data_IF_316240144229
#
_entry.id   IF_316240144229
#
_cell.length_a   1.000
_cell.length_b   1.000
_cell.length_c   1.000
_cell.angle_alpha   90.00
_cell.angle_beta   90.00
_cell.angle_gamma   90.00
#
_symmetry.space_group_name_H-M   'P 1'
#
loop_
_entity.id
_entity.type
_entity.pdbx_description
1 polymer ?
#
# COMPACT_ATOMS: atom_id res chain seq x y z
N UNK A 1 21.20 8.93 -20.69
CA UNK A 1 21.05 7.65 -20.42
C UNK A 1 19.47 7.73 -20.57
N UNK A 2 19.04 8.51 -19.41
CA UNK A 2 17.56 8.72 -19.04
C UNK A 2 16.64 9.32 -20.19
N UNK A 3 17.04 10.20 -20.51
CA UNK A 3 16.00 10.94 -21.61
C UNK A 3 15.95 10.20 -22.57
N UNK A 4 17.14 9.16 -23.18
CA UNK A 4 16.35 8.39 -24.30
C UNK A 4 15.88 7.47 -23.96
N UNK A 5 15.73 6.76 -22.55
CA UNK A 5 14.60 5.50 -22.23
C UNK A 5 13.67 6.07 -22.08
N UNK A 6 13.59 7.51 -21.85
CA UNK A 6 12.00 7.89 -21.57
C UNK A 6 11.43 8.27 -22.65
N UNK A 7 12.05 9.08 -23.68
CA UNK A 7 11.59 8.98 -25.11
C UNK A 7 10.95 7.79 -26.35
N UNK A 8 12.26 6.76 -25.63
CA UNK A 8 11.98 5.52 -26.17
C UNK A 8 10.68 4.71 -25.63
N UNK A 9 10.42 4.84 -24.58
CA UNK A 9 9.42 4.16 -24.04
C UNK A 9 7.88 5.16 -24.14
N UNK A 10 8.41 6.62 -24.11
CA UNK A 10 7.13 7.68 -24.65
C UNK A 10 6.55 6.97 -25.87
N UNK A 11 7.18 6.80 -27.03
CA UNK A 11 6.76 6.18 -28.02
C UNK A 11 5.91 4.61 -28.10
N UNK A 12 6.05 4.02 -27.06
CA UNK A 12 5.31 3.10 -26.79
C UNK A 12 4.21 3.03 -26.18
N UNK A 13 4.08 4.31 -24.98
CA UNK A 13 2.95 5.07 -24.48
C UNK A 13 1.89 5.81 -25.35
N UNK A 14 2.37 6.19 -26.24
CA UNK A 14 1.58 6.80 -27.30
C UNK A 14 1.10 6.27 -28.52
N UNK A 15 1.80 4.52 -28.98
CA UNK A 15 1.24 3.24 -29.59
C UNK A 15 0.33 2.77 -29.38
N UNK A 16 0.35 2.53 -27.78
CA UNK A 16 -1.01 1.48 -27.36
C UNK A 16 -2.35 2.06 -27.36
N UNK A 17 -3.16 1.21 -27.47
CA UNK A 17 -4.33 1.49 -27.56
C UNK A 17 -5.52 2.38 -26.22
N UNK A 18 -4.58 1.74 -25.33
CA UNK A 18 -5.08 2.67 -23.98
C UNK A 18 -4.36 4.14 -24.19
N UNK A 19 -3.40 4.84 -24.17
CA UNK A 19 -3.30 5.83 -24.11
C UNK A 19 -2.93 6.74 -25.36
N UNK A 20 -2.74 6.10 -26.60
CA UNK A 20 -3.11 6.62 -28.13
C UNK A 20 -3.82 7.72 -28.05
N UNK A 21 -4.77 8.11 -27.71
CA UNK A 21 -5.45 9.23 -27.75
C UNK A 21 -5.32 10.23 -26.59
N UNK A 22 -4.75 10.00 -25.38
CA UNK A 22 -4.14 10.86 -24.66
C UNK A 22 -3.23 11.28 -24.79
N UNK A 23 -1.84 10.73 -25.47
CA UNK A 23 -0.78 11.68 -25.67
C UNK A 23 -1.07 12.02 -27.36
N UNK A 24 -1.70 11.83 -28.00
CA UNK A 24 -1.86 12.57 -29.38
C UNK A 24 -1.48 13.68 -29.65
N UNK A 25 -1.55 14.38 -28.61
CA UNK A 25 -1.35 15.79 -29.21
C UNK A 25 -0.21 16.46 -28.51
N UNK A 26 0.65 15.73 -28.45
CA UNK A 26 2.04 15.79 -27.54
C UNK A 26 2.90 14.85 -28.24
N UNK A 27 4.13 15.66 -29.04
CA UNK A 27 4.29 14.71 -30.15
C UNK A 27 6.01 14.34 -28.93
N UNK A 28 6.26 15.44 -28.13
CA UNK A 28 7.29 15.53 -27.23
C UNK A 28 6.91 14.96 -25.80
N UNK A 29 7.65 13.96 -25.16
CA UNK A 29 7.49 13.74 -23.77
C UNK A 29 7.91 14.62 -22.70
N UNK A 30 8.49 15.92 -23.28
CA UNK A 30 8.59 17.19 -22.01
C UNK A 30 7.49 17.49 -21.80
N UNK A 31 6.45 17.63 -23.28
CA UNK A 31 5.69 18.65 -22.87
C UNK A 31 4.11 17.69 -22.61
N UNK A 32 4.30 15.88 -22.78
CA UNK A 32 3.14 14.80 -21.84
C UNK A 32 3.08 15.20 -20.87
N UNK A 33 1.26 15.19 -20.21
CA UNK A 33 0.55 15.63 -18.83
C UNK A 33 1.45 14.24 -18.56
N UNK A 34 1.95 14.73 -17.29
CA UNK A 34 1.86 13.30 -15.65
C UNK A 34 0.30 12.71 -15.98
N UNK A 35 0.52 11.29 -15.87
CA UNK A 35 -0.90 10.66 -15.98
C UNK A 35 -1.35 10.45 -14.56
N UNK A 36 -2.15 11.29 -14.10
CA UNK A 36 -3.00 11.37 -12.57
C UNK A 36 -3.77 9.93 -12.55
N UNK A 37 -4.26 9.33 -11.30
CA UNK A 37 -5.09 8.28 -11.01
C UNK A 37 -6.57 8.41 -11.94
N UNK A 38 -7.24 10.00 -11.92
CA UNK A 38 -8.27 9.98 -12.86
C UNK A 38 -8.25 9.95 -14.44
N UNK A 39 -6.51 10.46 -14.87
CA UNK A 39 -6.45 10.30 -16.12
C UNK A 39 -6.33 8.53 -16.31
N UNK A 40 -5.69 8.06 -15.35
CA UNK A 40 -5.94 6.41 -15.63
C UNK A 40 -6.66 5.72 -15.73
N UNK A 41 -7.90 5.69 -14.80
CA UNK A 41 -9.02 5.84 -14.48
C UNK A 41 -10.07 6.06 -15.81
N UNK A 42 -10.14 6.80 -16.42
CA UNK A 42 -10.57 7.66 -17.53
C UNK A 42 -10.37 6.68 -18.65
N UNK A 43 -8.92 6.18 -19.19
CA UNK A 43 -8.45 5.63 -20.60
C UNK A 43 -8.31 4.12 -20.09
N UNK A 44 -8.52 3.94 -18.95
CA UNK A 44 -9.09 2.17 -18.49
C UNK A 44 -10.97 2.03 -18.99
N UNK A 45 -11.51 3.12 -18.49
CA UNK A 45 -12.66 2.60 -18.59
C UNK A 45 -13.71 3.42 -19.90
N UNK A 46 -12.29 4.36 -20.83
CA UNK A 46 -12.89 4.27 -22.43
C UNK A 46 -12.15 2.68 -23.56
N UNK A 47 -10.94 2.30 -23.23
CA UNK A 47 -9.91 1.64 -24.19
C UNK A 47 -9.60 0.58 -23.65
N UNK A 48 -10.31 0.05 -22.39
CA UNK A 48 -10.05 -1.28 -22.24
C UNK A 48 -10.58 -2.44 -22.53
N UNK A 49 -11.14 -3.44 -23.37
CA UNK A 49 -11.72 -4.50 -23.22
C UNK A 49 -10.95 -5.88 -22.77
N UNK A 50 -11.05 -6.41 -22.34
CA UNK A 50 -10.91 -7.76 -21.76
C UNK A 50 -11.09 -8.88 -22.77
N UNK A 51 -12.29 -8.75 -23.52
CA UNK A 51 -11.93 -9.73 -24.45
C UNK A 51 -11.80 -9.34 -25.61
N UNK A 52 -11.39 -8.33 -25.46
CA UNK A 52 -10.55 -7.86 -26.85
C UNK A 52 -8.79 -8.06 -26.97
N UNK A 53 -8.71 -8.70 -25.77
CA UNK A 53 -7.05 -9.37 -25.59
C UNK A 53 -6.49 -10.60 -25.99
N UNK A 54 -5.65 -10.44 -26.58
CA UNK A 54 -4.69 -11.38 -27.82
C UNK A 54 -4.62 -12.52 -26.50
N UNK A 55 -3.91 -11.98 -25.31
CA UNK A 55 -3.55 -12.73 -24.16
C UNK A 55 -3.89 -12.87 -23.08
N UNK A 56 -4.03 -13.82 -21.75
CA UNK A 56 -4.08 -13.76 -20.49
C UNK A 56 -3.40 -12.19 -20.07
N UNK A 57 -4.15 -11.84 -18.84
CA UNK A 57 -3.64 -10.45 -18.13
C UNK A 57 -4.01 -11.03 -16.69
N UNK A 58 -3.38 -10.48 -15.96
CA UNK A 58 -4.06 -10.11 -14.11
C UNK A 58 -4.61 -8.88 -14.52
N UNK A 59 -5.91 -8.97 -13.88
CA UNK A 59 -6.62 -7.61 -13.18
C UNK A 59 -6.45 -7.37 -11.66
N UNK A 60 -5.63 -6.49 -11.51
CA UNK A 60 -5.32 -6.21 -10.08
C UNK A 60 -6.06 -5.02 -9.72
N UNK A 61 -7.07 -5.26 -8.18
CA UNK A 61 -7.72 -4.35 -7.53
C UNK A 61 -5.90 -3.37 -6.82
N UNK A 62 -6.78 -1.93 -7.10
CA UNK A 62 -6.32 -1.49 -6.24
C UNK A 62 -6.36 -1.43 -4.42
N UNK A 63 -6.24 -1.23 -3.90
CA UNK A 63 -6.65 -0.60 -2.04
C UNK A 63 -7.55 0.47 -2.63
N UNK A 64 -8.78 0.37 -2.15
CA UNK A 64 -9.46 1.83 -2.67
C UNK A 64 -8.91 2.61 -1.90
N UNK A 65 -8.94 4.20 -2.26
CA UNK A 65 -8.91 5.58 -2.04
C UNK A 65 -10.11 6.26 -2.18
N UNK A 66 -10.71 5.76 -3.39
CA UNK A 66 -11.85 6.18 -4.76
C UNK A 66 -13.36 5.49 -4.44
N UNK A 67 -14.67 6.33 -4.65
CA UNK A 67 -15.49 5.20 -4.25
C UNK A 67 -15.73 3.75 -5.22
N UNK A 68 -14.60 3.72 -6.52
CA UNK A 68 -14.62 2.84 -7.38
C UNK A 68 -12.88 2.54 -7.18
N UNK A 69 -12.89 1.46 -6.71
CA UNK A 69 -11.43 0.66 -6.72
C UNK A 69 -10.87 0.64 -8.36
N UNK A 70 -9.60 1.09 -8.62
CA UNK A 70 -8.98 1.16 -9.88
C UNK A 70 -8.50 -0.53 -10.02
N UNK A 71 -9.41 -1.38 -11.48
CA UNK A 71 -8.83 -2.68 -11.61
C UNK A 71 -8.07 -2.40 -12.90
N UNK A 72 -6.50 -2.73 -12.83
CA UNK A 72 -5.91 -2.55 -13.64
C UNK A 72 -4.98 -3.56 -14.26
N UNK A 73 -4.88 -3.91 -15.24
CA UNK A 73 -4.91 -4.58 -16.56
C UNK A 73 -3.02 -5.14 -16.06
N UNK A 74 -2.95 -6.01 -16.27
CA UNK A 74 -1.17 -6.33 -15.91
C UNK A 74 -0.77 -7.68 -16.93
N UNK A 75 0.10 -7.27 -17.77
CA UNK A 75 0.67 -8.54 -18.83
C UNK A 75 1.70 -9.23 -17.92
N UNK A 76 0.97 -11.17 -17.56
CA UNK A 76 1.53 -12.17 -17.33
C UNK A 76 3.04 -12.12 -17.19
N UNK A 77 3.68 -11.88 -18.32
CA UNK A 77 4.99 -12.17 -18.79
C UNK A 77 5.90 -11.21 -18.79
N UNK A 78 5.48 -9.46 -18.68
CA UNK A 78 6.20 -8.64 -18.24
C UNK A 78 6.08 -8.61 -16.90
N UNK A 79 4.70 -8.70 -16.55
CA UNK A 79 4.64 -9.08 -14.70
C UNK A 79 5.80 -9.90 -14.19
N UNK A 80 6.24 -10.92 -14.80
CA UNK A 80 6.66 -11.66 -14.29
C UNK A 80 8.22 -11.83 -14.47
N UNK A 81 8.26 -10.72 -15.36
CA UNK A 81 10.03 -10.24 -15.76
C UNK A 81 10.41 -9.13 -14.53
N UNK A 82 9.35 -7.99 -14.20
CA UNK A 82 9.23 -7.06 -13.29
C UNK A 82 9.66 -7.92 -11.85
N UNK A 83 8.69 -8.93 -11.30
CA UNK A 83 9.26 -10.05 -9.86
C UNK A 83 10.45 -10.45 -10.50
N UNK A 84 11.46 -11.19 -11.69
CA UNK A 84 12.56 -11.56 -11.37
C UNK A 84 13.56 -10.55 -11.11
N UNK A 85 13.20 -9.59 -11.78
CA UNK A 85 14.09 -8.12 -11.61
C UNK A 85 14.24 -7.39 -9.90
N UNK A 86 13.42 -7.38 -9.35
CA UNK A 86 12.90 -7.73 -8.03
C UNK A 86 13.93 -8.82 -7.26
N UNK A 87 13.44 -9.58 -7.06
CA UNK A 87 13.98 -11.04 -6.74
C UNK A 87 15.46 -10.83 -6.94
N UNK A 88 16.13 -10.66 -8.14
CA UNK A 88 17.46 -10.18 -8.22
C UNK A 88 18.30 -9.23 -7.13
N UNK A 89 17.24 -8.18 -6.94
CA UNK A 89 17.89 -6.96 -6.19
C UNK A 89 17.56 -7.47 -4.41
N UNK A 90 17.09 -8.14 -4.53
CA UNK A 90 16.63 -8.54 -2.77
C UNK A 90 17.91 -9.80 -2.52
N UNK A 91 18.43 -10.66 -3.79
CA UNK A 91 18.58 -11.62 -3.70
C UNK A 91 20.64 -10.82 -3.02
N UNK A 92 20.68 -10.11 -4.54
CA UNK A 92 21.94 -9.45 -4.45
C UNK A 92 22.19 -8.34 -3.02
N UNK A 93 21.19 -7.92 -2.24
CA UNK A 93 20.90 -6.85 -0.99
C UNK A 93 21.00 -8.04 0.07
N UNK A 94 21.20 -9.62 -0.26
CA UNK A 94 20.96 -10.66 0.98
C UNK A 94 19.61 -10.50 1.40
N UNK A 95 18.44 -10.02 1.14
CA UNK A 95 17.72 -9.93 1.87
C UNK A 95 16.83 -11.69 1.66
N UNK A 96 17.33 -12.00 0.30
CA UNK A 96 16.53 -13.45 0.58
C UNK A 96 17.81 -14.34 -0.17
N UNK A 97 17.73 -16.02 0.13
CA UNK A 97 18.53 -16.82 -0.46
C UNK A 97 18.23 -17.93 -0.62
N UNK A 98 18.80 -19.06 -0.99
CA UNK A 98 18.28 -20.38 -0.99
C UNK A 98 17.89 -21.25 0.39
N UNK A 99 18.17 -20.31 1.09
CA UNK A 99 18.35 -21.15 2.70
C UNK A 99 16.79 -20.63 3.29
N UNK A 100 16.48 -19.36 2.93
CA UNK A 100 15.38 -18.95 3.52
C UNK A 100 13.97 -19.69 3.31
N UNK A 101 13.48 -19.74 4.86
CA UNK A 101 11.98 -20.34 4.77
C UNK A 101 11.46 -19.31 5.13
N UNK A 102 10.42 -18.91 4.54
CA UNK A 102 9.00 -17.75 4.83
C UNK A 102 8.01 -17.95 4.88
N UNK A 103 7.55 -17.51 6.27
CA UNK A 103 6.03 -17.45 6.51
C UNK A 103 5.70 -16.59 5.78
N UNK A 104 4.21 -16.95 4.79
CA UNK A 104 3.71 -15.62 3.76
C UNK A 104 2.31 -15.33 4.15
N UNK A 105 1.89 -14.46 5.08
CA UNK A 105 0.67 -14.24 5.83
C UNK A 105 0.07 -13.08 5.30
N UNK A 106 0.09 -12.98 3.64
CA UNK A 106 -0.07 -11.83 3.01
C UNK A 106 -1.20 -12.07 2.42
N UNK A 107 -2.54 -11.42 1.81
CA UNK A 107 -3.68 -11.63 0.89
C UNK A 107 -3.33 -12.33 -0.09
N UNK A 108 -4.61 -12.93 -0.02
CA UNK A 108 -5.16 -13.42 -1.76
C UNK A 108 -6.41 -13.31 -1.98
N UNK A 109 -7.11 -12.74 -2.67
CA UNK A 109 -8.84 -12.16 -2.57
C UNK A 109 -9.13 -11.00 -3.17
N UNK A 110 -10.09 -11.00 -3.83
CA UNK A 110 -11.06 -10.15 -4.46
C UNK A 110 -10.44 -9.21 -5.84
N UNK A 111 -8.88 -9.68 -6.33
CA UNK A 111 -8.14 -9.59 -7.50
C UNK A 111 -7.00 -9.15 -6.66
N UNK A 112 -6.66 -8.82 -5.60
CA UNK A 112 -5.60 -8.60 -4.80
C UNK A 112 -4.32 -10.26 -4.55
N UNK A 113 -3.34 -9.50 -4.93
CA UNK A 113 -2.65 -11.09 -5.28
C UNK A 113 -1.41 -10.90 -4.57
N UNK A 114 -0.92 -9.98 -3.36
CA UNK A 114 0.06 -10.00 -2.57
C UNK A 114 1.10 -11.08 -2.14
N UNK A 115 0.15 -12.21 -1.66
CA UNK A 115 0.74 -13.32 -1.56
C UNK A 115 1.21 -14.11 -2.65
N UNK A 116 0.37 -14.31 -3.70
CA UNK A 116 1.17 -15.08 -4.62
C UNK A 116 1.87 -14.21 -5.24
N UNK A 117 2.27 -13.23 -5.26
CA UNK A 117 3.88 -12.03 -5.85
C UNK A 117 4.67 -12.19 -5.07
N UNK A 118 4.43 -12.14 -3.81
CA UNK A 118 5.71 -12.96 -2.65
C UNK A 118 5.97 -14.10 -3.06
N UNK A 119 5.28 -15.14 -3.11
CA UNK A 119 5.59 -16.74 -3.12
C UNK A 119 6.36 -16.70 -4.73
N UNK A 120 5.94 -16.16 -5.78
CA UNK A 120 6.89 -15.91 -7.14
C UNK A 120 8.38 -15.46 -6.69
N UNK A 121 8.09 -14.48 -5.49
CA UNK A 121 9.06 -13.68 -5.85
C UNK A 121 10.26 -14.66 -4.74
N UNK A 122 9.61 -15.21 -4.23
CA UNK A 122 10.32 -16.23 -3.23
C UNK A 122 11.02 -17.38 -4.27
N UNK A 123 10.45 -17.78 -4.98
CA UNK A 123 10.73 -19.07 -5.66
C UNK A 123 11.50 -18.63 -6.85
N UNK A 124 11.75 -17.45 -6.82
CA UNK A 124 12.43 -16.84 -8.13
C UNK A 124 14.17 -16.50 -7.40
N UNK A 125 14.17 -16.11 -5.88
CA UNK A 125 14.98 -16.04 -5.16
C UNK A 125 15.75 -17.67 -4.62
N UNK A 126 14.49 -18.72 -4.97
CA UNK A 126 15.22 -20.53 -4.91
C UNK A 126 14.68 -20.80 -3.19
N UNK A 127 14.21 -19.44 -2.62
CA UNK A 127 13.55 -19.84 -1.62
C UNK A 127 12.36 -20.38 -0.51
N UNK A 128 12.49 -21.12 -0.02
CA UNK A 128 10.94 -22.01 0.74
C UNK A 128 9.79 -21.04 0.87
N UNK A 129 8.79 -21.25 0.67
CA UNK A 129 7.43 -20.36 0.72
C UNK A 129 6.66 -21.63 1.64
N UNK A 130 5.98 -20.77 2.85
CA UNK A 130 4.81 -21.46 3.57
C UNK A 130 3.86 -20.81 3.36
N UNK A 131 3.14 -21.09 2.24
CA UNK A 131 2.24 -19.70 1.53
C UNK A 131 0.58 -20.21 2.44
N UNK A 132 0.78 -19.37 4.15
CA UNK A 132 -0.59 -20.07 4.72
C UNK A 132 -1.79 -18.79 4.68
N UNK A 133 -1.62 -17.43 3.42
CA UNK A 133 -2.40 -16.55 3.40
C UNK A 133 -2.97 -15.55 4.95
N UNK A 134 -3.27 -14.70 4.11
CA UNK A 134 -4.12 -13.94 5.77
C UNK A 134 -4.93 -14.08 6.42
N UNK A 135 -5.88 -14.96 5.97
CA UNK A 135 -6.97 -15.81 6.09
C UNK A 135 -7.07 -16.92 7.36
N UNK A 136 -5.64 -17.53 7.41
CA UNK A 136 -4.84 -18.23 8.31
C UNK A 136 -5.90 -17.92 9.74
N UNK A 137 -5.89 -18.79 10.52
CA UNK A 137 -6.03 -18.75 12.11
C UNK A 137 -4.87 -18.70 12.80
N UNK A 138 -4.19 -17.68 13.44
CA UNK A 138 -3.39 -17.06 14.00
C UNK A 138 -2.70 -18.25 15.12
N UNK A 139 -3.47 -19.23 15.69
CA UNK A 139 -2.83 -20.94 16.34
C UNK A 139 -2.91 -21.74 14.80
N UNK A 140 -2.99 -22.01 14.06
CA UNK A 140 -2.60 -22.67 12.62
C UNK A 140 -1.34 -21.69 12.80
N UNK A 141 -1.13 -20.85 12.09
CA UNK A 141 0.05 -20.26 11.96
C UNK A 141 1.57 -20.17 12.82
N UNK A 142 0.79 -20.08 14.21
CA UNK A 142 1.73 -20.53 15.42
C UNK A 142 2.32 -21.86 14.82
N UNK A 143 1.35 -23.03 15.12
CA UNK A 143 1.55 -24.40 14.50
C UNK A 143 2.94 -24.90 13.20
N UNK A 144 2.25 -23.59 12.65
CA UNK A 144 2.87 -24.07 11.51
C UNK A 144 4.45 -23.88 11.40
N UNK A 145 4.41 -22.64 11.92
CA UNK A 145 6.03 -21.59 12.28
C UNK A 145 6.49 -22.60 13.50
N UNK A 146 6.23 -23.46 14.53
CA UNK A 146 6.71 -23.99 14.83
C UNK A 146 7.15 -25.39 14.29
N UNK A 147 6.52 -25.88 13.75
CA UNK A 147 6.79 -27.27 12.97
C UNK A 147 7.59 -26.83 12.11
N UNK A 148 7.98 -26.01 11.06
CA UNK A 148 8.90 -25.50 9.87
C UNK A 148 9.99 -24.51 10.36
N UNK A 149 10.16 -23.80 11.58
CA UNK A 149 10.72 -23.09 11.82
C UNK A 149 11.60 -22.09 10.68
N UNK A 150 10.20 -20.85 10.15
CA UNK A 150 10.54 -19.70 9.21
C UNK A 150 11.75 -18.72 9.83
N UNK A 151 12.69 -18.40 9.04
CA UNK A 151 13.75 -17.27 9.43
C UNK A 151 13.41 -16.09 8.93
N UNK A 152 11.50 -16.17 7.77
CA UNK A 152 11.09 -15.20 7.71
C UNK A 152 9.47 -14.81 8.04
N UNK A 153 8.93 -13.50 7.88
CA UNK A 153 7.35 -13.49 8.19
C UNK A 153 7.26 -12.24 7.12
N UNK A 154 6.47 -12.53 6.45
CA UNK A 154 6.27 -11.58 5.75
C UNK A 154 4.32 -11.01 5.17
N UNK A 155 3.77 -10.47 5.46
CA UNK A 155 2.35 -9.79 5.99
C UNK A 155 2.39 -8.32 6.27
N UNK A 156 1.10 -7.33 5.99
CA UNK A 156 0.91 -6.59 6.40
C UNK A 156 1.65 -6.19 7.56
N UNK A 157 1.33 -4.68 8.39
CA UNK A 157 1.98 -4.47 9.65
C UNK A 157 0.39 -4.69 10.43
N UNK A 158 -0.52 -4.42 10.10
CA UNK A 158 -1.88 -4.68 11.09
C UNK A 158 -1.62 -5.90 11.29
N UNK A 159 -1.54 -7.00 10.28
CA UNK A 159 -1.72 -8.76 10.73
C UNK A 159 -0.90 -9.00 11.06
N UNK A 160 0.72 -8.72 11.32
CA UNK A 160 1.85 -9.14 11.66
C UNK A 160 1.55 -8.91 12.85
N UNK A 161 1.16 -7.62 13.49
CA UNK A 161 0.66 -6.97 15.08
C UNK A 161 -0.28 -7.70 15.37
N UNK A 162 -1.21 -8.36 14.86
CA UNK A 162 -2.35 -8.79 15.20
C UNK A 162 -1.90 -10.52 15.77
N UNK A 163 -0.96 -11.03 14.61
CA UNK A 163 -0.60 -12.28 15.08
C UNK A 163 0.66 -12.23 16.55
N UNK A 164 1.60 -11.29 16.57
CA UNK A 164 2.12 -10.86 17.61
C UNK A 164 1.74 -10.40 19.17
N UNK A 165 0.59 -9.45 18.92
CA UNK A 165 -0.95 -10.06 20.10
C UNK A 165 -1.09 -11.14 20.60
N UNK A 166 -1.75 -12.02 19.63
CA UNK A 166 -2.15 -13.46 19.96
C UNK A 166 -1.60 -14.29 20.62
N UNK A 167 0.29 -14.11 19.91
CA UNK A 167 1.27 -14.38 20.78
C UNK A 167 1.32 -14.53 22.44
N UNK A 168 1.27 -12.98 22.46
CA UNK A 168 1.16 -12.24 23.39
C UNK A 168 0.21 -13.01 24.69
N UNK A 169 -0.75 -12.71 24.09
CA UNK A 169 -2.38 -13.52 25.01
C UNK A 169 -2.17 -14.88 25.24
N UNK A 170 -1.31 -16.05 24.83
CA UNK A 170 -1.78 -17.13 25.01
C UNK A 170 -0.23 -17.32 25.32
N UNK A 171 0.92 -16.34 25.79
CA UNK A 171 2.02 -16.62 26.71
C UNK A 171 2.58 -17.39 25.83
N UNK A 172 2.88 -17.24 23.86
CA UNK A 172 3.40 -18.00 23.28
C UNK A 172 4.82 -16.79 22.48
N UNK A 173 5.44 -17.63 21.77
CA UNK A 173 6.99 -16.62 21.70
C UNK A 173 7.42 -17.83 20.30
N UNK A 174 7.74 -16.96 18.92
CA UNK A 174 8.05 -17.37 17.92
C UNK A 174 9.43 -16.96 17.98
N UNK A 175 10.71 -17.38 17.18
CA UNK A 175 11.51 -17.20 16.74
C UNK A 175 11.95 -16.93 15.46
N UNK A 176 11.36 -15.50 15.09
CA UNK A 176 11.64 -15.75 13.23
C UNK A 176 12.35 -14.20 13.08
N UNK A 177 13.65 -14.37 12.55
CA UNK A 177 14.85 -13.43 12.47
C UNK A 177 13.83 -12.05 11.91
N UNK A 178 13.48 -12.59 10.60
CA UNK A 178 13.41 -11.22 9.40
C UNK A 178 11.78 -11.31 9.33
N UNK A 179 11.37 -9.95 8.97
CA UNK A 179 10.34 -9.59 8.94
C UNK A 179 10.27 -8.65 7.65
N UNK A 180 9.18 -8.94 6.49
CA UNK A 180 9.06 -8.52 5.40
C UNK A 180 7.58 -7.72 5.86
N UNK A 181 7.42 -6.26 5.21
CA UNK A 181 6.17 -5.61 5.00
C UNK A 181 5.87 -4.96 3.84
N UNK A 182 4.48 -4.83 4.10
CA UNK A 182 3.95 -3.37 2.30
C UNK A 182 2.38 -3.11 2.87
N UNK A 183 2.26 -2.65 2.10
CA UNK A 183 0.95 -2.11 1.82
C UNK A 183 0.04 -0.92 3.33
N UNK A 184 0.88 -1.44 4.39
CA UNK A 184 0.60 -0.08 5.22
C UNK A 184 1.88 0.42 6.06
N UNK A 185 1.71 2.01 6.70
CA UNK A 185 2.84 2.31 7.61
C UNK A 185 3.02 1.22 8.55
N UNK A 186 4.48 1.19 8.74
CA UNK A 186 4.59 0.26 10.46
C UNK A 186 4.57 1.68 11.33
N UNK A 187 4.01 1.24 12.65
CA UNK A 187 4.20 2.16 13.69
C UNK A 187 4.83 1.79 14.75
N UNK A 188 5.56 2.46 15.27
CA UNK A 188 6.55 2.52 16.22
C UNK A 188 6.41 1.32 16.92
N UNK A 189 5.12 0.98 17.82
CA UNK A 189 4.12 0.12 18.56
C UNK A 189 4.92 -1.05 18.14
N UNK A 190 4.60 -1.46 17.03
CA UNK A 190 4.49 -2.43 15.86
C UNK A 190 5.74 -3.37 15.76
N UNK A 191 6.76 -2.22 15.97
CA UNK A 191 8.35 -2.87 15.92
C UNK A 191 8.56 -3.60 17.44
N UNK A 192 8.67 -2.80 18.46
CA UNK A 192 8.44 -3.52 19.69
C UNK A 192 7.89 -4.90 20.16
N UNK A 193 6.20 -4.64 19.40
CA UNK A 193 5.61 -6.10 19.49
C UNK A 193 6.23 -7.17 18.72
N UNK A 194 6.98 -7.01 17.21
CA UNK A 194 7.84 -7.93 16.80
C UNK A 194 8.75 -8.48 17.31
N UNK A 195 9.47 -7.38 18.13
CA UNK A 195 10.74 -7.81 18.44
C UNK A 195 10.20 -8.70 19.89
N UNK A 196 9.29 -8.77 20.64
CA UNK A 196 8.71 -9.32 21.65
C UNK A 196 8.44 -10.61 21.50
N UNK A 197 7.73 -10.75 20.50
CA UNK A 197 7.16 -12.22 19.98
C UNK A 197 7.50 -12.88 18.94
N UNK A 198 7.88 -12.38 18.28
CA UNK A 198 8.60 -12.95 16.83
C UNK A 198 10.17 -13.21 16.85
N UNK A 199 10.88 -12.44 18.11
CA UNK A 199 12.25 -12.26 18.38
C UNK A 199 13.14 -11.48 16.99
N UNK A 200 12.17 -10.70 16.68
CA UNK A 200 12.99 -10.15 14.93
C UNK A 200 13.80 -9.24 15.31
N UNK A 201 14.47 -9.24 14.42
CA UNK A 201 16.31 -8.35 14.24
C UNK A 201 15.97 -7.34 12.76
N UNK A 202 15.83 -7.83 12.39
CA UNK A 202 15.67 -7.28 10.99
C UNK A 202 14.48 -6.93 10.34
N UNK A 203 14.03 -5.56 10.14
CA UNK A 203 12.76 -5.16 9.45
C UNK A 203 13.22 -4.92 7.95
N UNK A 204 12.60 -5.56 6.83
CA UNK A 204 12.49 -4.87 5.44
C UNK A 204 10.88 -4.26 4.70
N UNK A 205 11.44 -3.82 3.80
CA UNK A 205 9.77 -3.38 3.61
C UNK A 205 10.04 -3.29 1.73
N UNK A 206 9.11 -3.12 1.21
CA UNK A 206 8.39 -3.16 -0.37
C UNK A 206 7.47 -2.21 -0.79
N UNK A 207 7.75 -1.59 -1.89
CA UNK A 207 6.64 -0.44 -2.12
C UNK A 207 6.53 -0.50 -3.18
N UNK A 208 5.26 -0.23 -3.82
CA UNK A 208 4.72 0.07 -5.37
C UNK A 208 3.13 0.33 -5.26
N UNK A 209 2.57 -0.05 -6.19
CA UNK A 209 1.13 0.12 -6.65
C UNK A 209 0.84 -1.23 -7.21
N UNK A 210 -0.93 -1.38 -7.50
CA UNK A 210 -1.53 -1.87 -8.62
C UNK A 210 -0.99 -1.59 -9.82
N UNK A 211 -0.95 -0.31 -10.29
CA UNK A 211 -0.62 -0.10 -11.32
C UNK A 211 0.84 0.12 -11.87
N UNK A 212 2.12 0.01 -11.15
CA UNK A 212 3.43 -0.07 -10.99
C UNK A 212 4.18 -1.20 -11.01
N UNK A 213 3.28 -1.84 -10.17
CA UNK A 213 3.86 -3.04 -9.86
C UNK A 213 4.65 -2.78 -8.51
N UNK A 214 5.35 -3.52 -7.51
CA UNK A 214 6.43 -3.86 -6.83
C UNK A 214 7.96 -3.22 -7.56
N UNK A 215 8.33 -1.96 -6.94
CA UNK A 215 9.40 -1.57 -7.79
C UNK A 215 10.39 -0.76 -6.78
N UNK A 216 10.28 -0.95 -5.64
CA UNK A 216 11.74 -0.33 -4.85
C UNK A 216 11.51 -1.40 -3.47
N UNK A 217 12.94 -1.64 -2.65
CA UNK A 217 12.57 -2.03 -1.27
C UNK A 217 13.41 -1.05 -0.13
N UNK A 218 13.03 -1.77 0.75
CA UNK A 218 14.00 -1.02 2.00
C UNK A 218 14.62 -1.64 3.01
N UNK A 219 15.87 -2.06 3.54
CA UNK A 219 16.35 -2.15 5.12
C UNK A 219 15.81 -1.30 5.94
N UNK A 220 14.20 -1.56 6.68
CA UNK A 220 13.69 -0.58 7.27
C UNK A 220 14.23 -0.31 8.55
N UNK A 221 15.47 -1.42 8.95
CA UNK A 221 16.46 -1.25 10.20
C UNK A 221 17.63 -0.42 10.29
N UNK A 222 18.11 0.22 8.76
CA UNK A 222 18.71 0.89 8.98
C UNK A 222 17.98 2.07 8.69
N UNK A 223 17.31 2.07 7.49
CA UNK A 223 17.03 3.77 7.21
C UNK A 223 15.02 3.33 6.90
N UNK A 224 14.15 3.54 7.39
CA UNK A 224 12.95 3.33 7.25
C UNK A 224 12.18 3.93 5.96
N UNK A 225 12.51 5.46 5.61
CA UNK A 225 11.84 5.98 5.08
C UNK A 225 12.85 5.64 3.13
N UNK A 226 13.68 4.98 3.52
CA UNK A 226 14.57 5.08 1.79
C UNK A 226 14.86 3.64 1.35
N UNK A 227 14.24 4.12 -0.08
CA UNK A 227 13.86 2.63 -0.77
C UNK A 227 14.97 2.62 -1.77
N UNK A 228 15.39 1.35 -2.21
CA UNK A 228 16.48 1.03 -3.09
C UNK A 228 15.24 0.97 -4.54
N UNK A 229 15.76 1.88 -5.11
CA UNK A 229 14.91 1.70 -6.77
C UNK A 229 14.88 0.76 -7.43
N UNK A 230 14.90 -0.44 -8.03
CA UNK A 230 15.10 -1.63 -9.11
C UNK A 230 15.33 -1.18 -10.18
N UNK A 231 16.33 -2.33 -11.13
CA UNK A 231 16.15 -1.42 -12.66
C UNK A 231 15.48 -1.90 -13.36
N UNK A 232 14.78 -1.00 -14.20
CA UNK A 232 13.96 -0.68 -15.34
C UNK A 232 12.85 0.10 -14.63
N UNK A 233 13.08 0.87 -13.53
CA UNK A 233 12.46 1.62 -13.20
C UNK A 233 13.13 3.20 -13.10
N UNK A 234 12.19 4.05 -14.18
CA UNK A 234 12.15 5.78 -13.39
C UNK A 234 11.47 6.22 -12.41
N UNK A 235 12.34 7.09 -11.43
CA UNK A 235 11.18 7.74 -10.60
C UNK A 235 11.72 9.62 -10.93
N UNK A 236 11.07 10.29 -10.80
CA UNK A 236 10.63 11.76 -10.67
C UNK A 236 10.44 12.17 -9.47
N UNK A 237 10.57 13.59 -9.40
CA UNK A 237 10.07 14.07 -8.09
C UNK A 237 9.13 15.81 -9.09
N UNK A 238 7.94 15.90 -9.12
CA UNK A 238 7.37 16.74 -9.49
C UNK A 238 7.22 17.82 -8.29
N UNK A 239 7.30 19.25 -8.69
CA UNK A 239 7.48 20.29 -7.80
C UNK A 239 7.82 20.13 -6.21
N UNK A 240 9.39 20.27 -6.52
CA UNK A 240 10.27 19.93 -5.05
C UNK A 240 10.27 21.00 -4.35
N UNK A 241 10.11 21.20 -3.10
CA UNK A 241 10.19 21.90 -1.98
C UNK A 241 11.61 21.81 -2.26
N UNK A 242 12.01 23.01 -1.03
CA UNK A 242 13.71 23.27 -0.47
C UNK A 242 14.26 22.33 -0.09
N UNK A 243 14.00 21.42 0.55
CA UNK A 243 14.43 20.62 0.75
C UNK A 243 14.73 19.09 -0.23
N UNK A 244 13.91 19.35 -1.59
CA UNK A 244 13.35 18.52 -2.37
C UNK A 244 12.85 17.52 -2.77
N UNK A 245 11.76 17.39 -1.57
CA UNK A 245 10.89 16.96 -1.32
C UNK A 245 9.34 17.33 -2.48
N UNK A 246 9.09 16.29 -3.20
CA UNK A 246 7.57 16.84 -4.19
C UNK A 246 7.12 15.56 -4.76
N UNK A 247 5.54 15.46 -5.60
CA UNK A 247 5.01 14.43 -5.96
C UNK A 247 6.25 13.31 -6.49
N UNK A 248 5.87 12.06 -5.98
CA UNK A 248 6.41 10.80 -6.57
C UNK A 248 5.98 10.04 -7.80
N UNK A 249 6.59 10.55 -9.59
CA UNK A 249 6.61 10.42 -10.60
C UNK A 249 7.36 8.99 -10.72
N UNK A 250 6.39 8.16 -11.73
CA UNK A 250 6.81 6.82 -11.80
C UNK A 250 6.96 6.59 -13.10
N UNK A 251 7.90 6.02 -14.35
CA UNK A 251 7.73 5.28 -15.12
C UNK A 251 8.36 4.06 -15.20
N UNK A 252 7.72 2.44 -15.77
CA UNK A 252 8.09 1.44 -15.23
C UNK A 252 8.22 0.95 -17.00
N UNK A 253 9.90 0.87 -16.85
CA UNK A 253 9.91 0.14 -18.36
C UNK A 253 9.58 -0.98 -18.48
N UNK A 254 9.53 -2.02 -17.89
CA UNK A 254 9.41 -3.38 -17.88
C UNK A 254 7.88 -3.33 -17.77
N UNK A 255 6.86 -2.59 -18.20
CA UNK A 255 5.44 -2.59 -18.73
C UNK A 255 4.98 -1.98 -19.90
N UNK A 256 5.35 -2.50 -21.28
CA UNK A 256 4.93 -2.27 -22.29
C UNK A 256 3.63 -2.03 -23.18
N UNK A 257 3.03 -3.68 -22.52
CA UNK A 257 1.27 -3.77 -23.32
C UNK A 257 0.46 -2.68 -22.67
N UNK A 258 0.39 -2.30 -21.42
CA UNK A 258 -0.25 -1.78 -20.57
C UNK A 258 0.80 -0.41 -19.79
N UNK A 259 1.16 0.57 -20.59
CA UNK A 259 2.25 1.38 -20.26
C UNK A 259 2.20 2.22 -19.50
N UNK A 260 2.72 2.26 -18.24
CA UNK A 260 3.14 3.03 -16.48
C UNK A 260 4.15 4.71 -17.33
N UNK A 261 3.24 5.57 -17.89
CA UNK A 261 4.37 6.68 -18.21
C UNK A 261 4.42 8.11 -17.55
N UNK A 262 4.89 8.14 -16.62
CA UNK A 262 4.98 9.48 -15.89
C UNK A 262 3.96 9.70 -14.66
N UNK A 263 3.58 8.35 -14.37
CA UNK A 263 2.51 7.97 -12.90
C UNK A 263 2.54 9.21 -12.15
N UNK A 264 2.04 9.68 -11.36
CA UNK A 264 1.75 10.28 -10.35
C UNK A 264 1.09 9.33 -9.03
N UNK A 265 2.25 8.86 -8.04
CA UNK A 265 1.34 7.79 -6.86
C UNK A 265 0.73 8.76 -6.18
N UNK A 266 0.91 9.54 -5.77
CA UNK A 266 -0.02 10.55 -5.28
C UNK A 266 1.11 10.49 -3.52
N UNK A 267 2.00 10.10 -3.62
CA UNK A 267 3.08 10.03 -2.55
C UNK A 267 4.11 11.29 -2.69
N UNK A 268 4.87 11.68 -1.50
CA UNK A 268 5.39 12.67 -1.34
C UNK A 268 7.19 11.88 -1.00
N UNK A 269 7.84 12.43 -1.77
CA UNK A 269 9.32 11.95 -1.70
C UNK A 269 10.35 12.58 -2.33
N UNK A 270 11.38 11.92 -2.12
CA UNK A 270 12.50 13.08 -2.86
C UNK A 270 14.02 11.92 -3.43
N UNK A 271 14.54 11.80 -4.16
CA UNK A 271 15.73 10.78 -4.50
C UNK A 271 17.03 11.32 -4.36
N UNK A 272 17.68 10.03 -4.17
CA UNK A 272 18.73 10.40 -3.56
C UNK A 272 19.76 8.82 -4.63
N UNK A 273 21.30 9.58 -4.63
CA UNK A 273 21.86 8.55 -5.17
C UNK A 273 23.24 8.19 -3.78
N UNK A 274 23.24 7.59 -3.75
CA UNK A 274 24.42 6.97 -2.70
C UNK A 274 25.15 5.89 -3.72
N UNK A 275 26.60 5.67 -3.39
CA UNK A 275 27.40 5.11 -4.17
C UNK A 275 27.00 4.55 -5.38
N UNK A 276 26.40 5.66 -6.36
CA UNK A 276 25.63 4.78 -7.82
C UNK A 276 24.35 3.88 -7.44
N UNK A 277 23.97 4.08 -6.59
CA UNK A 277 22.93 3.44 -6.07
C UNK A 277 21.27 4.53 -6.23
N UNK A 278 20.18 4.24 -6.36
CA UNK A 278 19.29 5.30 -6.47
C UNK A 278 17.91 4.60 -5.68
N UNK A 279 17.92 5.76 -4.91
CA UNK A 279 16.92 5.91 -3.65
C UNK A 279 15.95 6.42 -4.23
N UNK A 280 14.59 6.13 -3.45
CA UNK A 280 13.38 7.02 -3.31
C UNK A 280 13.79 6.93 -1.93
N UNK A 281 13.77 8.43 -1.07
CA UNK A 281 13.01 8.92 0.04
C UNK A 281 11.79 9.26 -0.01
N UNK A 282 10.71 8.27 0.86
CA UNK A 282 9.22 8.81 1.43
C UNK A 282 9.25 9.83 2.43
N UNK A 283 8.44 11.05 2.17
CA UNK A 283 8.05 11.44 3.45
C UNK A 283 6.61 10.87 3.73
N UNK A 284 6.86 10.44 5.12
CA UNK A 284 5.83 10.02 5.96
C UNK A 284 4.40 10.56 5.86
N UNK A 285 3.40 10.27 5.21
CA UNK A 285 2.40 10.98 4.67
C UNK A 285 1.90 11.66 6.17
N UNK A 286 2.05 13.09 5.96
CA UNK A 286 1.15 13.83 6.82
C UNK A 286 -0.40 14.20 6.58
N UNK A 287 -0.44 13.72 7.60
CA UNK A 287 -1.80 14.04 8.10
C UNK A 287 -2.85 14.59 7.13
N UNK A 288 -3.81 13.13 6.39
CA UNK A 288 -4.69 13.24 5.65
C UNK A 288 -5.18 11.72 5.27
N UNK A 289 -4.45 10.66 5.65
CA UNK A 289 -4.81 9.19 4.89
C UNK A 289 -4.55 8.46 5.89
N UNK A 290 -5.25 7.18 5.88
CA UNK A 290 -5.15 5.79 6.89
C UNK A 290 -5.06 4.88 5.98
N UNK A 291 -4.61 3.97 6.33
CA UNK A 291 -4.46 2.25 5.99
C UNK A 291 -5.43 1.67 6.71
N UNK A 292 -6.59 1.20 6.04
CA UNK A 292 -7.44 -0.23 6.99
C UNK A 292 -7.06 -1.18 6.19
N UNK A 293 -6.47 -2.47 6.84
CA UNK A 293 -6.28 -3.79 6.02
C UNK A 293 -5.60 -3.55 4.90
N UNK A 294 -6.18 -3.90 3.62
CA UNK A 294 -4.76 -3.66 2.57
C UNK A 294 -4.97 -2.38 1.82
N UNK A 295 -6.14 -1.66 1.95
CA UNK A 295 -6.92 -0.31 1.58
C UNK A 295 -6.50 1.01 2.09
N UNK A 296 -6.02 1.67 1.36
CA UNK A 296 -6.09 3.25 1.99
C UNK A 296 -6.84 3.91 1.56
N UNK A 297 -7.31 4.51 2.64
CA UNK A 297 -8.09 5.89 2.38
C UNK A 297 -7.62 7.45 2.10
N UNK A 298 -7.78 8.33 1.93
CA UNK A 298 -7.37 9.73 2.35
C UNK A 298 -8.79 10.34 2.37
N UNK A 299 -8.24 11.61 3.68
CA UNK A 299 -9.66 12.29 3.77
C UNK A 299 -10.48 13.09 2.24
N UNK A 300 -9.71 13.10 1.23
CA UNK A 300 -10.83 13.53 -0.18
C UNK A 300 -12.02 12.62 -0.08
N UNK A 301 -11.33 11.25 0.39
CA UNK A 301 -12.52 9.84 -0.26
C UNK A 301 -13.33 10.24 0.25
N UNK A 302 -13.58 10.67 1.68
CA UNK A 302 -14.69 11.24 2.43
C UNK A 302 -14.94 12.58 2.21
N UNK A 303 -14.82 13.02 1.20
CA UNK A 303 -14.90 14.79 1.52
C UNK A 303 -16.74 14.96 1.58
N UNK A 304 -17.48 14.32 0.43
CA UNK A 304 -18.49 14.67 0.24
C UNK A 304 -19.32 14.21 1.75
N UNK A 305 -18.97 13.24 2.54
CA UNK A 305 -19.18 12.15 3.62
C UNK A 305 -19.04 13.58 4.74
N UNK A 306 -17.97 14.18 4.66
CA UNK A 306 -17.11 15.14 6.06
C UNK A 306 -17.95 17.06 5.77
N UNK A 307 -18.33 17.43 4.50
CA UNK A 307 -18.44 18.38 4.53
C UNK A 307 -19.81 19.47 4.57
N UNK A 308 -20.46 18.70 5.20
CA UNK A 308 -21.76 19.23 6.00
C UNK A 308 -21.31 18.90 7.98
N UNK A 309 -20.10 18.73 8.28
CA UNK A 309 -19.94 18.78 10.01
C UNK A 309 -19.39 19.92 10.03
N UNK A 310 -18.70 20.61 11.30
CA UNK A 310 -18.34 21.51 11.84
C UNK A 310 -16.83 21.38 11.94
N UNK A 311 -16.51 19.79 12.49
CA UNK A 311 -15.82 19.54 12.89
C UNK A 311 -15.28 17.84 12.97
N UNK A 312 -14.26 16.98 12.94
CA UNK A 312 -14.42 16.25 12.76
C UNK A 312 -13.26 14.82 13.04
N UNK A 313 -12.98 13.99 13.45
CA UNK A 313 -12.14 13.26 13.86
C UNK A 313 -12.33 11.31 13.51
N UNK A 314 -11.41 11.11 12.75
CA UNK A 314 -11.47 9.57 12.19
C UNK A 314 -10.53 8.90 12.94
N UNK A 315 -11.12 7.84 14.04
CA UNK A 315 -9.82 6.98 15.04
C UNK A 315 -10.19 5.89 14.52
N UNK A 316 -8.45 5.34 14.37
CA UNK A 316 -8.62 3.74 13.89
C UNK A 316 -7.95 3.04 15.60
N UNK A 317 -8.37 1.98 16.44
CA UNK A 317 -8.22 1.47 17.34
C UNK A 317 -8.54 -0.33 17.13
N UNK A 318 -7.17 -0.39 17.97
CA UNK A 318 -7.99 -2.04 18.22
C UNK A 318 -8.54 -2.41 19.03
N UNK A 319 -9.79 -3.31 19.04
CA UNK A 319 -10.60 -3.70 20.22
C UNK A 319 -10.11 -4.49 20.94
N UNK A 320 -10.30 -5.23 22.07
CA UNK A 320 -10.44 -6.06 23.09
C UNK A 320 -10.34 -7.39 22.44
N UNK A 321 -11.18 -7.64 21.42
CA UNK A 321 -10.99 -9.06 20.41
C UNK A 321 -9.63 -8.94 19.57
N UNK A 322 -8.76 -7.95 19.33
CA UNK A 322 -7.99 -7.84 18.25
C UNK A 322 -8.41 -7.37 16.96
N UNK A 323 -9.83 -7.11 16.70
CA UNK A 323 -10.26 -6.49 15.48
C UNK A 323 -9.86 -4.98 15.60
N UNK A 324 -9.60 -4.39 13.99
CA UNK A 324 -9.68 -2.97 13.73
C UNK A 324 -11.14 -2.39 13.94
N UNK A 325 -11.37 -1.44 14.82
CA UNK A 325 -12.20 -0.75 14.69
C UNK A 325 -12.02 0.99 13.72
N UNK A 326 -13.39 0.96 13.35
CA UNK A 326 -13.01 2.80 12.29
C UNK A 326 -14.47 3.64 13.21
N UNK A 327 -13.51 4.70 13.80
CA UNK A 327 -14.62 5.44 14.04
C UNK A 327 -15.13 7.00 13.22
N UNK A 328 -16.05 7.53 13.18
CA UNK A 328 -16.11 8.38 12.79
C UNK A 328 -16.88 9.43 14.35
N UNK A 329 -15.66 10.36 14.04
CA UNK A 329 -16.61 11.07 15.63
C UNK A 329 -17.13 12.52 14.62
N UNK A 330 -18.26 13.00 14.37
CA UNK A 330 -18.68 14.03 13.74
C UNK A 330 -19.16 14.98 13.96
N UNK A 331 -18.73 16.27 14.63
CA UNK A 331 -19.02 17.57 15.45
C UNK A 331 -20.10 18.18 14.74
N UNK A 332 -21.24 18.21 14.96
CA UNK A 332 -22.35 18.66 14.75
C UNK A 332 -23.45 19.17 15.55
N UNK A 333 -24.21 20.51 15.56
CA UNK A 333 -24.98 20.78 16.48
C UNK A 333 -26.55 19.84 16.05
N UNK A 334 -26.86 18.43 16.90
CA UNK A 334 -28.22 17.86 16.33
C UNK A 334 -29.03 17.29 17.37
N UNK A 335 -30.36 17.68 17.45
CA UNK A 335 -30.92 17.44 18.60
C UNK A 335 -31.55 15.96 18.03
N UNK A 336 -31.83 15.08 18.80
CA UNK A 336 -32.77 13.99 19.26
C UNK A 336 -32.77 12.77 18.13
N UNK A 337 -33.99 13.10 17.57
CA UNK A 337 -33.94 11.73 16.61
C UNK A 337 -33.34 12.38 15.06
N UNK A 338 -33.16 13.37 15.18
CA UNK A 338 -32.39 14.24 13.93
C UNK A 338 -30.89 13.73 13.87
N UNK A 339 -29.90 13.24 15.08
CA UNK A 339 -29.06 12.55 15.41
C UNK A 339 -28.94 11.43 15.13
N UNK A 340 -29.79 10.35 15.10
CA UNK A 340 -30.14 8.93 14.78
C UNK A 340 -30.21 8.98 13.56
N UNK A 341 -31.10 10.09 12.64
CA UNK A 341 -31.29 9.86 10.95
C UNK A 341 -29.74 10.23 10.57
N UNK A 342 -29.29 11.58 10.98
CA UNK A 342 -28.01 12.15 10.24
C UNK A 342 -26.79 10.78 10.74
N UNK A 343 -26.33 9.71 12.06
CA UNK A 343 -25.71 8.61 11.88
C UNK A 343 -25.86 7.66 11.00
N UNK A 344 -27.39 7.00 11.03
CA UNK A 344 -27.38 6.04 9.69
C UNK A 344 -27.04 6.71 8.63
N UNK A 345 -27.55 8.16 7.98
CA UNK A 345 -27.15 8.35 6.42
C UNK A 345 -25.63 8.45 6.49
N UNK A 346 -25.05 8.82 7.20
CA UNK A 346 -23.40 8.92 7.58
C UNK A 346 -23.35 7.60 7.08
N UNK A 347 -23.23 6.46 8.03
CA UNK A 347 -22.76 5.23 8.29
C UNK A 347 -22.85 4.82 6.85
N UNK A 348 -23.70 4.50 6.00
CA UNK A 348 -24.19 4.54 4.84
C UNK A 348 -23.17 5.08 3.99
N UNK A 349 -22.98 6.21 3.91
CA UNK A 349 -22.43 6.97 3.02
C UNK A 349 -20.49 6.63 3.19
N UNK A 350 -20.16 6.54 4.51
CA UNK A 350 -19.18 5.76 4.97
C UNK A 350 -18.61 4.28 4.11
N UNK A 351 -19.76 3.30 4.32
CA UNK A 351 -19.69 2.01 3.90
C UNK A 351 -19.20 1.96 2.58
N UNK A 352 -20.49 3.32 1.77
CA UNK A 352 -20.00 3.47 0.72
C UNK A 352 -18.54 3.63 0.01
N UNK A 353 -17.96 4.39 0.52
CA UNK A 353 -16.48 5.07 0.15
C UNK A 353 -15.47 3.65 0.45
N UNK A 354 -16.09 2.87 1.71
CA UNK A 354 -15.26 1.44 2.26
C UNK A 354 -15.49 0.77 1.10
N UNK A 355 -16.53 0.02 -0.04
CA UNK A 355 -16.59 -0.28 -0.45
C UNK A 355 -16.96 -1.97 -0.42
N UNK A 356 -17.07 -1.80 1.20
CA UNK A 356 -17.58 -3.33 2.35
C UNK A 356 -17.87 -2.49 3.30
N UNK A 357 -18.33 -4.00 3.98
CA UNK A 357 -19.88 -3.62 5.46
C UNK A 357 -18.51 -4.01 6.23
N UNK A 358 -18.17 -2.86 7.05
CA UNK A 358 -17.06 -3.13 7.73
C UNK A 358 -17.75 -3.42 9.47
N UNK A 359 -18.03 -4.66 9.86
CA UNK A 359 -18.05 -5.29 11.05
C UNK A 359 -18.47 -4.35 12.51
N UNK A 360 -17.11 -4.11 12.18
CA UNK A 360 -16.80 -2.44 13.57
C UNK A 360 -16.42 -1.22 13.16
N UNK A 361 -17.20 -0.60 12.28
CA UNK A 361 -17.94 0.65 11.56
C UNK A 361 -18.66 1.29 13.34
N UNK A 362 -18.14 2.43 13.50
CA UNK A 362 -18.52 3.41 14.46
C UNK A 362 -18.97 4.66 14.13
N UNK A 363 -19.96 5.27 14.22
CA UNK A 363 -20.25 6.60 13.61
C UNK A 363 -20.82 7.12 14.99
N UNK A 364 -20.56 8.56 15.59
CA UNK A 364 -21.05 9.37 16.46
C UNK A 364 -21.00 10.79 16.19
N UNK A 365 -22.12 11.27 16.16
CA UNK A 365 -22.40 12.97 15.99
C UNK A 365 -23.02 13.56 17.48
N UNK A 366 -22.42 14.48 17.76
CA UNK A 366 -22.71 15.55 18.73
C UNK A 366 -21.74 16.90 18.68
N UNK A 367 -22.16 17.14 20.04
CA UNK A 367 -21.04 18.55 20.25
C UNK A 367 -20.22 18.17 20.99
N UNK A 368 -20.40 16.79 22.23
CA UNK A 368 -19.57 16.60 23.56
C UNK A 368 -18.94 15.42 22.60
N UNK A 369 -17.95 15.45 21.39
CA UNK A 369 -17.27 14.06 21.16
C UNK A 369 -15.83 13.97 21.95
N UNK A 370 -15.73 12.89 22.49
CA UNK A 370 -14.22 12.47 23.20
C UNK A 370 -13.02 12.66 21.87
N UNK A 371 -12.48 13.61 21.38
CA UNK A 371 -11.87 13.66 20.14
C UNK A 371 -10.27 13.55 21.41
N UNK A 372 -9.56 12.57 20.01
CA UNK A 372 -8.17 12.53 21.06
C UNK A 372 -7.01 13.67 20.11
N UNK A 373 -6.72 13.83 21.75
CA UNK A 373 -5.64 14.72 21.64
C UNK A 373 -4.31 14.32 21.90
N UNK A 374 -3.47 14.45 21.24
CA UNK A 374 -1.82 13.74 21.04
C UNK A 374 -1.48 14.98 22.48
N UNK A 375 -0.86 13.91 23.24
CA UNK A 375 -0.09 14.51 24.61
C UNK A 375 0.62 15.62 24.58
N UNK A 376 1.88 14.98 23.86
CA UNK A 376 3.26 15.78 23.30
C UNK A 376 3.08 17.19 22.42
N UNK A 377 2.09 17.36 21.31
CA UNK A 377 1.77 18.50 20.79
C UNK A 377 0.91 19.38 20.96
N UNK A 378 0.04 18.89 22.08
CA UNK A 378 -1.35 18.87 21.78
C UNK A 378 -2.25 19.20 20.87
N UNK A 379 -2.15 18.42 19.86
CA UNK A 379 -2.66 18.57 18.65
C UNK A 379 -4.10 17.78 18.49
N UNK A 380 -4.91 17.82 18.38
CA UNK A 380 -5.93 17.10 18.06
C UNK A 380 -6.27 16.79 16.38
N UNK A 381 -5.51 15.77 15.98
CA UNK A 381 -5.37 15.02 14.29
C UNK A 381 -6.79 14.93 13.88
N UNK A 382 -6.54 15.26 12.52
CA UNK A 382 -8.04 15.06 11.77
C UNK A 382 -8.21 13.64 11.76
N UNK A 383 -6.86 12.60 11.66
CA UNK A 383 -6.91 11.15 12.02
C UNK A 383 -5.95 10.65 12.89
N UNK A 384 -6.53 10.17 13.70
CA UNK A 384 -6.21 9.54 15.13
C UNK A 384 -5.64 7.96 14.76
N UNK A 385 -4.73 7.44 14.49
CA UNK A 385 -4.54 6.33 14.14
C UNK A 385 -3.75 5.52 16.12
N UNK A 386 -4.78 4.76 16.82
CA UNK A 386 -4.65 4.49 18.20
C UNK A 386 -4.38 3.13 17.68
N UNK A 387 -4.69 2.50 16.86
CA UNK A 387 -4.01 1.12 16.74
C UNK A 387 -2.82 0.59 17.90
N UNK A 388 -2.60 -0.38 19.05
CA UNK A 388 -2.08 -0.99 20.04
C UNK A 388 -1.74 -1.94 20.01
#
# INVERSE_FOLDING_TARGET
MTDKALYDYYQVARASSLFKQFYNDFPDYSDAPVLSKKALVQQLESHFDLHQEDRGVYLVRSGGSTQKPLVFPVDIAENLEQRRVLANALTAGNVFSPHTVALNVFGYADMYRTAAILDDILEKCQATTLAVSANIKYEDAYATALQFKPDFILGTPSKLFLFAQYLKKHAQQLHIKNLMFAGESLLPSYVQGFKDHFGTQNIYSIYGSAETGIWAWSDYSGNPSMFQIIDGIIAEIAEPDAEGFGNVIVTNLLRKRFPVFRYNLGDIGRLITKEGIKYLELKTRETGSFSLYESNYSLEDFKEVLQDVDRFQIQLITNKELHVELKFLLVKPLSGEQSSLFVSHKKKQITSVLGYELKHLEVLAGVDLDLYTDQVTCKTPLIADLRK
#
